data_IF_714597504243
#
_entry.id   IF_714597504243
#
_cell.length_a   1.000
_cell.length_b   1.000
_cell.length_c   1.000
_cell.angle_alpha   90.00
_cell.angle_beta   90.00
_cell.angle_gamma   90.00
#
_symmetry.space_group_name_H-M   'P 1'
#
loop_
_entity.id
_entity.type
_entity.pdbx_description
1 polymer ?
#
# COMPACT_ATOMS: atom_id res chain seq x y z
N UNK A 1 -35.63 26.15 30.98
CA UNK A 1 -35.68 24.83 31.84
C UNK A 1 -34.07 24.18 31.65
N UNK A 2 -33.13 24.38 32.60
CA UNK A 2 -32.00 24.33 32.19
C UNK A 2 -31.58 23.23 32.41
N UNK A 3 -31.10 22.55 31.13
CA UNK A 3 -30.68 21.29 31.35
C UNK A 3 -29.26 21.03 32.16
N UNK A 4 -29.36 20.52 33.61
CA UNK A 4 -28.49 20.09 34.32
C UNK A 4 -27.26 19.30 33.63
N UNK A 5 -26.43 19.90 33.53
CA UNK A 5 -24.83 18.87 32.97
C UNK A 5 -24.61 18.21 34.05
N UNK A 6 -25.52 17.06 34.29
CA UNK A 6 -24.55 15.82 35.23
C UNK A 6 -23.27 15.35 34.45
N UNK A 7 -22.57 16.21 35.58
CA UNK A 7 -21.11 15.71 35.63
C UNK A 7 -21.41 14.54 36.76
N UNK A 8 -21.10 13.38 35.80
CA UNK A 8 -21.12 11.82 36.57
C UNK A 8 -19.55 11.89 37.42
N UNK A 9 -20.04 12.21 38.53
CA UNK A 9 -18.82 12.61 40.03
C UNK A 9 -18.23 11.13 40.06
N UNK A 10 -18.71 10.01 38.88
CA UNK A 10 -17.20 9.05 38.92
C UNK A 10 -16.07 9.22 38.01
N UNK A 11 -16.33 10.42 36.66
CA UNK A 11 -15.58 10.07 35.96
C UNK A 11 -13.86 10.94 36.96
N UNK A 12 -12.90 9.88 36.34
CA UNK A 12 -11.46 10.59 36.61
C UNK A 12 -11.08 11.58 36.44
N UNK A 13 -10.76 12.94 36.74
CA UNK A 13 -9.97 13.80 36.41
C UNK A 13 -9.19 13.73 35.40
N UNK A 14 -9.66 14.51 34.00
CA UNK A 14 -9.11 14.12 32.44
C UNK A 14 -7.84 14.12 32.78
N UNK A 15 -7.19 14.22 33.73
CA UNK A 15 -5.50 14.41 33.99
C UNK A 15 -4.99 13.28 34.69
N UNK A 16 -6.06 12.10 35.12
CA UNK A 16 -5.36 11.04 35.52
C UNK A 16 -5.85 9.87 34.70
N UNK A 17 -6.39 9.81 33.20
CA UNK A 17 -6.54 8.88 32.23
C UNK A 17 -5.13 8.39 31.64
N UNK A 18 -4.43 7.53 31.91
CA UNK A 18 -3.52 7.47 30.85
C UNK A 18 -3.88 7.57 29.75
N UNK A 19 -4.77 6.89 29.34
CA UNK A 19 -5.50 6.71 27.68
C UNK A 19 -5.96 8.04 27.07
N UNK A 20 -5.42 9.49 27.58
CA UNK A 20 -6.11 10.44 27.32
C UNK A 20 -5.57 11.00 26.20
N UNK A 21 -4.33 10.52 25.44
CA UNK A 21 -3.66 10.70 24.03
C UNK A 21 -4.24 9.15 22.86
N UNK A 22 -4.82 8.13 23.57
CA UNK A 22 -5.25 7.00 22.57
C UNK A 22 -7.32 7.79 22.03
N UNK A 23 -7.28 8.24 23.07
CA UNK A 23 -8.36 9.15 22.27
C UNK A 23 -8.06 10.21 21.16
N UNK A 24 -6.63 9.69 20.04
CA UNK A 24 -6.82 10.56 19.06
C UNK A 24 -8.18 10.57 18.44
N UNK A 25 -8.94 11.84 18.87
CA UNK A 25 -9.97 12.30 17.74
C UNK A 25 -9.29 12.29 16.44
N UNK A 26 -10.23 11.46 15.86
CA UNK A 26 -9.74 11.23 14.84
C UNK A 26 -9.51 12.25 13.99
N UNK A 27 -8.57 12.74 13.34
CA UNK A 27 -8.23 14.29 12.83
C UNK A 27 -8.86 14.43 11.47
N UNK A 28 -9.57 16.02 11.63
CA UNK A 28 -10.38 16.14 10.79
C UNK A 28 -9.76 15.25 9.93
N UNK A 29 -11.13 14.91 8.85
CA UNK A 29 -10.93 14.28 7.28
C UNK A 29 -9.74 15.12 6.44
N UNK A 30 -8.75 14.15 6.23
CA UNK A 30 -8.26 14.98 5.07
C UNK A 30 -8.38 15.40 3.74
N UNK A 31 -8.31 17.01 3.94
CA UNK A 31 -9.36 18.00 2.82
C UNK A 31 -8.70 17.34 1.44
N UNK A 32 -9.77 17.95 0.97
CA UNK A 32 -10.09 17.50 -0.46
C UNK A 32 -8.79 17.27 -1.43
N UNK A 33 -8.13 18.43 -1.25
CA UNK A 33 -6.66 18.84 -2.14
C UNK A 33 -5.39 17.47 -1.42
N UNK A 34 -5.60 16.73 -0.18
CA UNK A 34 -4.32 15.72 -0.06
C UNK A 34 -5.20 14.65 -0.22
N UNK A 35 -6.41 14.55 -0.49
CA UNK A 35 -6.97 13.10 -1.20
C UNK A 35 -6.76 12.94 -2.29
N UNK A 36 -7.29 14.17 -3.07
CA UNK A 36 -6.71 14.57 -4.70
C UNK A 36 -5.49 14.21 -4.92
N UNK A 37 -4.24 14.45 -4.14
CA UNK A 37 -2.95 14.13 -4.29
C UNK A 37 -2.48 12.80 -3.98
N UNK A 38 -3.17 11.89 -2.92
CA UNK A 38 -3.53 11.00 -2.43
C UNK A 38 -3.47 9.85 -3.86
N UNK A 39 -4.70 9.99 -4.43
CA UNK A 39 -5.02 9.52 -5.84
C UNK A 39 -4.13 10.05 -6.84
N UNK A 40 -3.49 11.07 -7.25
CA UNK A 40 -2.82 11.68 -8.17
C UNK A 40 -1.25 10.26 -8.11
N UNK A 41 -0.76 10.33 -6.23
CA UNK A 41 0.23 9.45 -6.50
C UNK A 41 0.51 7.91 -7.12
N UNK A 42 -0.89 7.35 -6.67
CA UNK A 42 -1.25 6.19 -6.47
C UNK A 42 -1.64 5.43 -8.10
N UNK A 43 -1.94 7.06 -8.92
CA UNK A 43 -2.21 6.73 -10.14
C UNK A 43 -0.31 6.36 -10.70
N UNK A 44 0.20 7.92 -10.65
CA UNK A 44 1.49 7.33 -11.13
C UNK A 44 2.29 6.72 -10.75
N UNK A 45 2.23 5.54 -9.74
CA UNK A 45 2.77 4.45 -9.43
C UNK A 45 2.02 3.83 -10.24
N UNK A 46 1.24 3.15 -10.53
CA UNK A 46 0.21 2.41 -11.45
C UNK A 46 0.65 2.35 -12.67
N UNK A 47 0.92 3.43 -13.05
CA UNK A 47 1.63 4.09 -14.59
C UNK A 47 3.08 3.28 -14.44
N UNK A 48 3.89 3.60 -13.35
CA UNK A 48 5.55 3.29 -14.03
C UNK A 48 5.71 1.78 -13.48
N UNK A 49 4.70 1.21 -13.02
CA UNK A 49 4.55 -0.40 -12.39
C UNK A 49 4.13 -1.16 -13.88
N UNK A 50 3.10 -0.06 -14.93
CA UNK A 50 2.22 -1.06 -15.78
C UNK A 50 3.28 -0.94 -16.77
N UNK A 51 4.28 0.52 -16.80
CA UNK A 51 5.54 0.43 -17.49
C UNK A 51 6.54 -0.90 -17.57
N UNK A 52 6.83 -0.90 -16.22
CA UNK A 52 8.16 -1.78 -15.89
C UNK A 52 7.25 -3.36 -16.32
N UNK A 53 6.30 -3.29 -16.07
CA UNK A 53 5.39 -4.81 -16.43
C UNK A 53 5.73 -5.03 -17.92
N UNK A 54 4.70 -4.20 -18.97
CA UNK A 54 5.16 -3.87 -20.19
C UNK A 54 6.20 -4.09 -20.78
N UNK A 55 7.59 -3.40 -20.09
CA UNK A 55 9.16 -3.69 -20.55
C UNK A 55 9.75 -4.96 -20.00
N UNK A 56 9.03 -5.44 -19.07
CA UNK A 56 9.68 -6.74 -18.11
C UNK A 56 9.05 -7.92 -19.37
N UNK A 57 7.87 -8.08 -20.16
CA UNK A 57 7.39 -9.44 -20.39
C UNK A 57 8.23 -9.55 -21.83
N UNK A 58 8.75 -8.50 -22.42
CA UNK A 58 9.53 -9.08 -23.78
C UNK A 58 10.38 -10.20 -22.81
N UNK A 59 11.38 -9.27 -21.69
CA UNK A 59 12.63 -10.08 -21.28
C UNK A 59 12.23 -11.20 -20.62
N UNK A 60 11.16 -11.76 -19.64
CA UNK A 60 10.78 -12.59 -19.42
C UNK A 60 10.58 -13.55 -20.88
N UNK A 61 9.63 -13.23 -21.51
CA UNK A 61 9.30 -13.91 -22.98
C UNK A 61 10.70 -14.16 -23.75
N UNK A 62 11.56 -13.47 -23.57
CA UNK A 62 13.23 -13.74 -24.02
C UNK A 62 13.85 -14.94 -23.35
N UNK A 63 13.48 -14.99 -22.08
CA UNK A 63 14.25 -16.00 -20.82
C UNK A 63 13.68 -17.12 -20.99
N UNK A 64 12.45 -17.43 -21.27
CA UNK A 64 11.23 -18.55 -21.47
C UNK A 64 11.59 -19.35 -22.87
N UNK A 65 11.94 -18.18 -23.63
CA UNK A 65 12.23 -18.97 -25.26
C UNK A 65 13.41 -19.62 -25.06
N UNK A 66 14.80 -18.21 -24.26
CA UNK A 66 16.02 -19.44 -24.15
C UNK A 66 16.26 -19.88 -23.46
N UNK A 67 14.94 -20.59 -22.62
CA UNK A 67 14.89 -21.74 -21.86
C UNK A 67 14.72 -22.90 -22.60
N UNK A 68 13.55 -22.50 -23.27
CA UNK A 68 13.09 -23.69 -24.23
C UNK A 68 13.55 -23.96 -25.20
N UNK A 69 14.28 -23.23 -26.13
CA UNK A 69 15.55 -23.51 -26.87
C UNK A 69 16.81 -24.45 -26.42
N UNK A 70 17.08 -24.12 -25.26
CA UNK A 70 18.22 -24.36 -24.47
C UNK A 70 17.69 -26.26 -23.91
N UNK A 71 16.38 -26.51 -23.61
CA UNK A 71 16.07 -27.68 -23.16
C UNK A 71 15.61 -28.40 -25.12
N UNK A 72 15.66 -27.87 -25.94
CA UNK A 72 15.18 -28.25 -27.03
C UNK A 72 16.91 -28.42 -27.92
N UNK A 73 17.99 -27.92 -26.94
CA UNK A 73 19.29 -28.82 -27.65
C UNK A 73 19.46 -30.31 -27.11
N UNK A 74 19.44 -30.87 -27.90
CA UNK A 74 19.34 -32.17 -27.80
C UNK A 74 20.76 -32.69 -26.65
N UNK A 75 20.37 -32.90 -25.85
CA UNK A 75 22.01 -33.73 -25.02
C UNK A 75 22.37 -34.75 -25.50
N UNK A 76 22.92 -34.49 -26.90
CA UNK A 76 23.22 -35.13 -27.89
C UNK A 76 24.18 -34.64 -28.84
N UNK A 77 25.65 -34.91 -28.14
CA UNK A 77 26.53 -34.79 -29.17
C UNK A 77 27.68 -34.22 -28.19
N UNK A 78 27.86 -36.14 -28.60
CA UNK A 78 29.68 -36.33 -28.40
C UNK A 78 30.33 -35.80 -26.95
N UNK A 79 30.96 -36.40 -26.11
CA UNK A 79 32.08 -36.93 -25.45
C UNK A 79 31.75 -38.32 -24.72
N UNK A 80 32.50 -39.43 -25.95
CA UNK A 80 33.66 -39.81 -26.09
C UNK A 80 34.16 -40.63 -24.58
#
# INVERSE_FOLDING_TARGET
MVEGFIVDENDPPWDTDPLWYDRAESGPAPGPVLECLAWLFLLAVAVVAGLVWLYGVPDRLWRAATRRFLRRRPAGAKRF
#
